data_IF_506866907797
#
_entry.id   IF_506866907797
#
_cell.length_a   1.000
_cell.length_b   1.000
_cell.length_c   1.000
_cell.angle_alpha   90.00
_cell.angle_beta   90.00
_cell.angle_gamma   90.00
#
_symmetry.space_group_name_H-M   'P 1'
#
loop_
_entity.id
_entity.type
_entity.pdbx_description
1 polymer ?
#
# COMPACT_ATOMS: atom_id res chain seq x y z
N UNK A 1 -16.97 2.71 -26.26
CA UNK A 1 -16.62 1.16 -25.40
C UNK A 1 -15.31 1.56 -24.18
N UNK A 2 -16.02 1.69 -23.45
CA UNK A 2 -15.26 1.72 -21.59
C UNK A 2 -14.07 1.00 -21.78
N UNK A 3 -12.77 0.78 -21.88
CA UNK A 3 -11.64 0.55 -21.85
C UNK A 3 -11.04 0.05 -20.48
N UNK A 4 -11.35 -1.17 -20.03
CA UNK A 4 -11.17 -1.68 -18.63
C UNK A 4 -9.57 -1.60 -18.46
N UNK A 5 -8.69 -1.09 -17.17
CA UNK A 5 -7.60 -1.85 -16.83
C UNK A 5 -7.42 -3.46 -17.09
N UNK A 6 -6.45 -3.62 -17.56
CA UNK A 6 -5.85 -5.46 -17.80
C UNK A 6 -5.97 -5.71 -16.54
N UNK A 7 -6.23 -7.30 -16.49
CA UNK A 7 -6.41 -8.11 -15.27
C UNK A 7 -5.16 -7.95 -14.79
N UNK A 8 -3.95 -8.43 -15.33
CA UNK A 8 -2.98 -8.10 -14.69
C UNK A 8 -2.20 -7.10 -13.94
N UNK A 9 -2.61 -5.97 -14.13
CA UNK A 9 -2.84 -4.79 -13.32
C UNK A 9 -3.62 -4.73 -12.18
N UNK A 10 -5.34 -5.19 -12.51
CA UNK A 10 -6.24 -4.86 -11.60
C UNK A 10 -5.82 -5.74 -10.21
N UNK A 11 -4.81 -7.42 -10.88
CA UNK A 11 -5.53 -8.29 -9.67
C UNK A 11 -4.43 -7.87 -8.42
N UNK A 12 -2.97 -7.41 -8.63
CA UNK A 12 -2.38 -7.42 -7.55
C UNK A 12 -3.10 -5.82 -6.62
N UNK A 13 -3.42 -5.00 -6.99
CA UNK A 13 -4.36 -4.29 -6.20
C UNK A 13 -5.57 -4.53 -5.41
N UNK A 14 -5.84 -5.52 -6.26
CA UNK A 14 -7.20 -6.10 -5.32
C UNK A 14 -6.27 -6.98 -4.67
N UNK A 15 -5.66 -7.77 -4.39
CA UNK A 15 -4.83 -8.43 -3.58
C UNK A 15 -4.35 -7.60 -2.21
N UNK A 16 -3.20 -6.61 -3.12
CA UNK A 16 -3.09 -5.71 -1.81
C UNK A 16 -4.17 -4.92 -0.45
N UNK A 17 -5.32 -4.68 -1.45
CA UNK A 17 -6.76 -4.33 -0.74
C UNK A 17 -6.90 -5.28 0.27
N UNK A 18 -7.52 -6.35 -0.29
CA UNK A 18 -8.09 -7.29 0.16
C UNK A 18 -7.51 -8.30 1.57
N UNK A 19 -6.25 -8.14 1.57
CA UNK A 19 -5.27 -8.69 2.25
C UNK A 19 -5.00 -8.06 3.66
N UNK A 20 -4.58 -8.56 5.07
CA UNK A 20 -3.88 -7.48 5.77
C UNK A 20 -2.57 -7.94 6.01
N UNK A 21 -2.26 -8.86 5.19
CA UNK A 21 -0.58 -9.18 5.56
C UNK A 21 0.25 -8.24 5.13
N UNK A 22 0.34 -7.38 4.13
CA UNK A 22 0.92 -6.91 3.57
C UNK A 22 1.07 -5.65 4.34
N UNK A 23 2.19 -5.11 4.60
CA UNK A 23 2.66 -3.63 5.21
C UNK A 23 2.04 -2.47 4.48
N UNK A 24 1.98 -1.18 5.55
CA UNK A 24 1.77 0.31 4.94
C UNK A 24 2.71 0.42 3.81
N UNK A 25 3.48 -0.11 4.07
CA UNK A 25 4.83 0.77 3.03
C UNK A 25 4.56 0.04 1.73
N UNK A 26 4.28 -1.44 1.74
CA UNK A 26 3.71 -2.27 0.09
C UNK A 26 2.52 -1.76 0.10
N UNK A 27 1.94 -1.06 0.51
CA UNK A 27 0.26 -0.74 -0.13
C UNK A 27 0.50 0.99 -0.70
N UNK A 28 2.07 1.75 -0.45
CA UNK A 28 2.33 3.02 -0.98
C UNK A 28 3.36 2.26 -2.15
N UNK A 29 4.36 1.93 -1.72
CA UNK A 29 5.22 1.32 -3.06
C UNK A 29 4.46 0.76 -4.00
N UNK A 30 3.44 0.16 -3.99
CA UNK A 30 2.17 -0.44 -4.99
C UNK A 30 1.06 1.10 -5.13
N UNK A 31 1.10 2.21 -4.56
CA UNK A 31 0.42 3.20 -5.10
C UNK A 31 1.09 4.02 -6.09
N UNK A 32 2.29 3.89 -5.85
CA UNK A 32 3.50 5.42 -6.08
C UNK A 32 3.75 4.18 -8.12
N UNK A 33 3.91 3.09 -7.77
CA UNK A 33 4.52 1.98 -9.36
C UNK A 33 2.44 2.11 -9.86
N UNK A 34 1.38 2.36 -9.16
CA UNK A 34 -0.14 2.70 -10.07
C UNK A 34 -0.09 4.27 -10.85
N UNK A 35 0.61 4.76 -9.89
CA UNK A 35 1.04 6.15 -10.67
C UNK A 35 1.79 6.50 -11.81
N UNK A 36 2.48 5.64 -11.65
CA UNK A 36 3.60 5.42 -12.50
C UNK A 36 3.15 5.02 -13.87
N UNK A 37 2.00 4.00 -13.85
CA UNK A 37 1.73 3.12 -14.51
C UNK A 37 0.27 4.16 -15.51
N UNK A 38 -0.28 5.16 -14.77
CA UNK A 38 -0.99 6.54 -15.12
C UNK A 38 -0.60 7.07 -15.90
N UNK A 39 0.97 7.63 -15.52
CA UNK A 39 1.50 8.39 -16.41
C UNK A 39 1.87 7.82 -17.96
N UNK A 40 2.24 6.77 -17.53
CA UNK A 40 2.45 6.02 -18.99
C UNK A 40 1.83 5.93 -19.59
N UNK A 41 0.56 5.18 -19.29
CA UNK A 41 -0.86 4.94 -20.15
C UNK A 41 -1.65 6.35 -20.55
N UNK A 42 -1.52 7.47 -19.94
CA UNK A 42 -1.63 8.93 -20.21
C UNK A 42 -0.64 9.08 -21.57
N UNK A 43 0.56 9.16 -21.74
CA UNK A 43 1.60 9.32 -22.43
C UNK A 43 1.32 8.90 -24.11
N UNK A 44 0.95 7.02 -23.76
CA UNK A 44 0.11 6.35 -25.04
C UNK A 44 -1.26 6.71 -25.14
N UNK A 45 -1.94 7.88 -24.71
CA UNK A 45 -3.49 7.75 -24.94
C UNK A 45 -4.77 7.18 -24.41
N UNK A 46 -4.14 6.32 -23.76
CA UNK A 46 -4.97 5.69 -22.87
C UNK A 46 -6.11 6.14 -21.72
N UNK A 47 -6.61 7.12 -21.72
CA UNK A 47 -6.56 8.18 -20.60
C UNK A 47 -8.04 7.17 -19.49
N UNK A 48 -8.72 6.58 -19.85
CA UNK A 48 -9.98 5.76 -19.37
C UNK A 48 -9.38 4.93 -18.79
N UNK A 49 -8.00 4.57 -19.21
CA UNK A 49 -7.06 2.98 -18.60
C UNK A 49 -6.18 3.96 -17.35
N UNK A 50 -5.86 5.18 -17.69
CA UNK A 50 -4.70 5.93 -16.74
C UNK A 50 -5.50 6.18 -15.49
N UNK A 51 -6.91 6.74 -15.99
CA UNK A 51 -7.61 7.48 -14.79
C UNK A 51 -7.89 6.28 -13.70
N UNK A 52 -8.40 4.93 -14.48
CA UNK A 52 -8.23 3.79 -13.19
C UNK A 52 -7.49 3.16 -12.29
N UNK A 53 -5.93 3.34 -13.12
CA UNK A 53 -4.42 3.45 -12.18
C UNK A 53 -4.42 4.37 -11.52
N UNK A 54 -4.64 5.33 -11.51
CA UNK A 54 -4.87 6.19 -10.75
C UNK A 54 -5.53 5.77 -9.69
N UNK A 55 -7.32 5.84 -9.94
CA UNK A 55 -8.08 5.46 -8.67
C UNK A 55 -7.63 4.05 -7.63
N UNK A 56 -6.60 3.39 -8.28
CA UNK A 56 -6.16 2.19 -7.48
C UNK A 56 -5.26 2.91 -6.88
N UNK A 57 -4.78 3.77 -7.42
CA UNK A 57 -3.17 4.08 -6.40
C UNK A 57 -3.82 4.97 -4.98
N UNK A 58 -4.48 6.15 -5.06
CA UNK A 58 -5.23 6.76 -4.42
C UNK A 58 -5.97 5.53 -2.98
N UNK A 59 -6.78 4.35 -4.02
CA UNK A 59 -7.60 3.47 -3.00
C UNK A 59 -5.90 3.19 -2.07
N UNK A 60 -4.95 2.07 -2.35
CA UNK A 60 -3.77 2.06 -2.03
C UNK A 60 -2.90 3.00 -0.96
N UNK A 61 -3.14 4.12 -1.35
CA UNK A 61 -2.54 5.37 0.17
C UNK A 61 -3.55 5.78 0.92
N UNK A 62 -5.18 5.81 0.20
CA UNK A 62 -6.03 5.75 1.60
C UNK A 62 -5.52 4.20 2.56
N UNK A 63 -5.50 3.58 2.13
CA UNK A 63 -5.80 2.21 2.95
C UNK A 63 -4.55 1.78 3.64
N UNK A 64 -2.94 2.66 3.57
CA UNK A 64 -2.11 2.27 3.82
C UNK A 64 -1.60 2.89 5.19
N UNK A 65 -2.46 4.33 5.81
CA UNK A 65 -2.44 4.38 6.97
C UNK A 65 -3.06 3.78 8.47
N UNK A 66 -4.54 3.29 7.48
CA UNK A 66 -5.45 2.32 8.20
C UNK A 66 -4.47 0.58 8.81
N UNK A 67 -3.59 0.20 7.81
CA UNK A 67 -2.66 -0.85 8.00
C UNK A 67 -1.77 -0.09 9.08
N UNK A 68 -1.02 0.65 8.94
CA UNK A 68 -0.08 1.37 10.33
C UNK A 68 -0.87 1.48 11.59
N UNK A 69 -1.63 1.67 11.89
CA UNK A 69 -2.48 1.34 13.03
C UNK A 69 -3.31 0.19 13.13
N UNK A 70 -3.08 -0.45 12.60
CA UNK A 70 -4.23 -1.89 12.92
C UNK A 70 -2.44 -3.21 13.53
N UNK A 71 -1.42 -2.68 13.75
CA UNK A 71 -0.44 -2.96 14.30
C UNK A 71 -0.27 -2.54 15.76
N UNK A 72 -1.15 -4.07 16.47
CA UNK A 72 -0.20 -2.85 18.05
C UNK A 72 0.86 -3.43 18.15
N UNK A 73 1.47 -1.90 18.48
CA UNK A 73 3.01 -1.81 18.89
C UNK A 73 2.66 -2.17 20.34
N UNK A 74 2.95 -3.24 20.72
CA UNK A 74 3.79 -4.19 22.15
C UNK A 74 4.88 -3.49 22.00
N UNK A 75 5.44 -2.79 22.83
CA UNK A 75 7.08 -2.72 23.07
C UNK A 75 6.78 -3.65 24.31
N UNK A 76 7.71 -4.49 24.34
CA UNK A 76 7.82 -5.21 25.83
C UNK A 76 8.28 -3.95 27.10
N UNK A 77 7.57 -3.74 27.51
CA UNK A 77 8.25 -3.02 28.79
C UNK A 77 8.63 -3.84 30.14
N UNK A 78 9.66 -4.38 29.53
CA UNK A 78 10.38 -5.14 30.80
C UNK A 78 11.84 -5.49 30.51
N UNK A 79 12.74 -4.26 30.22
CA UNK A 79 14.02 -4.20 30.82
C UNK A 79 14.19 -3.77 32.06
N UNK A 80 13.60 -4.11 33.16
CA UNK A 80 13.92 -3.37 34.45
C UNK A 80 15.34 -3.76 34.68
N UNK A 81 15.61 -2.71 34.49
CA UNK A 81 17.39 -3.35 34.60
C UNK A 81 17.57 -3.59 36.53
N UNK A 82 18.30 -4.64 36.19
CA UNK A 82 18.69 -5.21 37.56
C UNK A 82 19.50 -3.89 38.38
N UNK A 83 19.54 -3.55 39.29
CA UNK A 83 20.96 -2.68 39.94
C UNK A 83 21.33 -3.88 40.47
N UNK A 84 22.89 -3.11 39.97
CA UNK A 84 24.04 -3.78 40.26
C UNK A 84 24.52 -3.93 41.40
N UNK A 85 24.03 -4.97 42.24
CA UNK A 85 24.44 -4.85 44.36
C UNK A 85 25.82 -5.02 43.53
N UNK A 86 26.44 -3.71 44.03
CA UNK A 86 28.28 -4.07 44.37
C UNK A 86 28.51 -4.23 45.61
N UNK A 87 29.22 -5.44 45.69
CA UNK A 87 29.31 -6.12 46.82
C UNK A 87 30.79 -5.34 47.29
#
# INVERSE_FOLDING_TARGET
MTRQLPRCYRAPAQLLLASRRFSADALLIAADAYRELAADLTIHGFCDVAQQASDLADRLATEAPKRACALPTFFPTQHKGKPHADH
#
